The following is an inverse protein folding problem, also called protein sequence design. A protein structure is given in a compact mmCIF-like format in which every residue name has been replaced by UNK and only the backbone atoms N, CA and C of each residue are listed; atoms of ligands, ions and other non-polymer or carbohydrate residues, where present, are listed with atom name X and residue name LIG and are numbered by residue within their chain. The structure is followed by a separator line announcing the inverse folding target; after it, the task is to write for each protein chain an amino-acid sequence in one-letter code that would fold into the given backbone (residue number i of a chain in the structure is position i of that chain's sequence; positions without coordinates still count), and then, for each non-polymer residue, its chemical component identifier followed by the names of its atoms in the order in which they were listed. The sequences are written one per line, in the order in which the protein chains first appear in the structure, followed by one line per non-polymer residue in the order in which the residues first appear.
data_IF_397188112833
#
_entry.id   IF_397188112833
#
_cell.length_a   1.000
_cell.length_b   1.000
_cell.length_c   1.000
_cell.angle_alpha   90.00
_cell.angle_beta   90.00
_cell.angle_gamma   90.00
#
_symmetry.space_group_name_H-M   'P 1'
#
loop_
_entity.id
_entity.type
_entity.pdbx_description
1 polymer ?
#
# COMPACT_ATOMS: atom_id res chain seq x y z
N UNK A 1 10.30 -11.58 12.38
CA UNK A 1 11.10 -11.29 11.28
C UNK A 1 10.28 -10.13 10.78
N UNK A 2 10.81 -8.84 10.36
CA UNK A 2 10.46 -7.29 10.13
C UNK A 2 9.76 -7.17 8.68
N UNK A 3 8.74 -6.73 8.91
CA UNK A 3 7.88 -6.62 7.45
C UNK A 3 9.41 -5.80 6.56
N UNK A 4 9.62 -4.89 7.08
CA UNK A 4 10.79 -4.44 5.99
C UNK A 4 11.81 -4.95 5.69
N UNK A 5 12.81 -5.75 6.76
CA UNK A 5 13.82 -6.96 6.08
C UNK A 5 13.04 -7.81 5.02
N UNK A 6 11.67 -8.25 5.00
CA UNK A 6 11.24 -8.97 4.02
C UNK A 6 10.92 -8.81 2.65
N UNK A 7 10.48 -6.85 2.44
CA UNK A 7 9.88 -6.05 1.63
C UNK A 7 11.64 -6.22 0.67
N UNK A 8 12.26 -5.38 1.96
CA UNK A 8 14.22 -5.58 1.16
C UNK A 8 14.51 -7.03 0.71
N UNK A 9 14.46 -8.14 1.20
CA UNK A 9 14.68 -9.32 0.75
C UNK A 9 14.21 -9.82 0.19
N UNK A 10 12.89 -9.49 -0.55
CA UNK A 10 12.29 -9.88 -1.61
C UNK A 10 12.60 -9.15 -3.22
N UNK A 11 12.57 -7.76 -2.77
CA UNK A 11 12.88 -6.40 -4.22
C UNK A 11 14.22 -6.92 -4.31
N UNK A 12 15.30 -6.91 -3.16
CA UNK A 12 16.61 -6.82 -3.71
C UNK A 12 17.58 -8.15 -3.96
N UNK A 13 16.96 -9.20 -3.36
CA UNK A 13 17.71 -10.63 -3.80
C UNK A 13 16.58 -11.68 -4.02
N UNK A 14 15.17 -11.09 -4.29
CA UNK A 14 14.37 -11.70 -5.52
C UNK A 14 15.01 -12.06 -6.60
N UNK A 15 15.52 -13.11 -6.60
CA UNK A 15 15.40 -13.48 -8.28
C UNK A 15 14.55 -13.66 -9.65
N UNK A 16 14.74 -12.97 -10.24
CA UNK A 16 14.43 -13.37 -11.76
C UNK A 16 12.70 -14.07 -11.84
N UNK A 17 11.96 -13.79 -11.13
CA UNK A 17 10.73 -14.52 -10.72
C UNK A 17 9.74 -13.64 -10.45
N UNK A 18 8.66 -13.50 -11.60
CA UNK A 18 7.03 -12.98 -11.19
C UNK A 18 6.47 -13.08 -9.67
N UNK A 19 6.70 -12.26 -9.11
CA UNK A 19 6.34 -12.30 -7.37
C UNK A 19 5.07 -12.78 -7.71
N UNK A 20 5.24 -14.33 -6.97
CA UNK A 20 3.53 -15.08 -6.90
C UNK A 20 2.93 -14.57 -6.08
N UNK A 21 1.55 -14.21 -6.36
CA UNK A 21 0.26 -13.67 -5.84
C UNK A 21 0.51 -14.04 -4.15
N UNK A 22 0.95 -14.91 -3.90
CA UNK A 22 1.70 -15.39 -2.06
C UNK A 22 2.57 -14.81 -1.36
N UNK A 23 3.82 -14.10 -1.93
CA UNK A 23 5.00 -13.22 -1.89
C UNK A 23 4.12 -12.11 -1.79
N UNK A 24 3.64 -11.35 -2.06
CA UNK A 24 3.15 -10.03 -2.23
C UNK A 24 2.07 -9.86 -1.09
N UNK A 25 1.38 -10.91 -0.75
CA UNK A 25 0.41 -10.94 0.78
C UNK A 25 1.65 -10.92 2.04
N UNK A 26 2.83 -11.18 1.86
CA UNK A 26 4.08 -11.47 2.73
C UNK A 26 4.74 -10.34 3.16
N UNK A 27 4.05 -8.65 2.10
CA UNK A 27 4.56 -7.70 2.09
C UNK A 27 4.07 -6.82 2.49
N UNK A 28 3.07 -6.41 2.74
CA UNK A 28 2.25 -5.41 3.37
C UNK A 28 1.43 -5.70 4.86
N UNK A 29 1.33 -7.06 4.64
CA UNK A 29 0.82 -7.77 6.29
C UNK A 29 1.77 -9.18 6.57
N UNK A 30 1.40 -8.70 7.93
CA UNK A 30 2.25 -10.03 8.12
C UNK A 30 2.09 -11.45 8.14
N UNK A 31 1.21 -11.86 6.81
CA UNK A 31 0.50 -13.54 6.49
C UNK A 31 -0.76 -13.15 6.84
N UNK A 32 -1.46 -12.12 7.08
CA UNK A 32 -2.88 -11.90 8.28
C UNK A 32 -3.91 -12.61 6.56
N UNK A 33 -4.55 -13.51 6.71
CA UNK A 33 -6.08 -13.25 6.38
C UNK A 33 -6.83 -12.24 6.21
N UNK A 34 -7.81 -11.95 5.51
CA UNK A 34 -8.22 -10.77 5.69
C UNK A 34 -9.04 -10.82 6.42
N UNK A 35 -9.91 -12.12 6.91
CA UNK A 35 -10.72 -11.88 8.52
C UNK A 35 -9.72 -11.87 9.80
N UNK A 36 -8.18 -12.31 9.57
CA UNK A 36 -8.14 -11.76 11.09
C UNK A 36 -7.07 -10.14 11.06
N UNK A 37 -6.90 -9.93 9.63
CA UNK A 37 -6.37 -8.16 9.79
C UNK A 37 -8.06 -7.05 10.12
N UNK A 38 -9.46 -7.96 9.82
CA UNK A 38 -10.39 -6.89 9.82
C UNK A 38 -10.39 -7.02 11.40
N UNK A 39 -10.39 -8.36 12.63
CA UNK A 39 -10.20 -8.35 14.00
C UNK A 39 -9.51 -7.26 14.27
N UNK A 40 -8.69 -6.98 13.50
CA UNK A 40 -7.69 -6.31 14.02
C UNK A 40 -7.76 -4.46 13.62
N UNK A 41 -8.39 -4.16 12.64
CA UNK A 41 -8.84 -3.38 12.17
C UNK A 41 -10.28 -3.10 13.11
N UNK A 42 -10.96 -3.45 13.50
CA UNK A 42 -11.81 -3.08 14.34
C UNK A 42 -11.14 -2.40 16.22
N UNK A 43 -10.18 -3.45 16.11
CA UNK A 43 -9.83 -2.65 17.69
C UNK A 43 -8.62 -1.37 17.14
N UNK A 44 -8.43 -1.33 16.27
CA UNK A 44 -7.75 -0.24 15.81
C UNK A 44 -8.44 1.12 15.63
N UNK A 45 -9.47 0.73 14.86
CA UNK A 45 -10.82 1.49 14.90
C UNK A 45 -11.44 2.57 15.92
N UNK A 46 -11.17 1.89 16.78
CA UNK A 46 -11.79 2.49 18.54
C UNK A 46 -10.37 3.73 18.74
N UNK A 47 -9.33 4.31 18.47
CA UNK A 47 -8.20 5.15 18.36
C UNK A 47 -8.36 5.37 17.12
N UNK A 48 -8.22 7.27 16.73
CA UNK A 48 -8.22 7.74 15.51
C UNK A 48 -6.46 7.60 15.09
N UNK A 49 -5.85 7.05 16.01
CA UNK A 49 -4.45 7.46 15.81
C UNK A 49 -3.71 5.91 15.57
N UNK A 50 -4.32 5.04 15.88
CA UNK A 50 -3.98 3.50 15.86
C UNK A 50 -3.01 3.16 14.72
N UNK A 51 -4.14 3.04 13.17
CA UNK A 51 -3.67 3.09 12.40
C UNK A 51 -2.18 3.21 12.16
N UNK A 52 -2.01 4.89 11.99
CA UNK A 52 -0.66 5.57 12.34
C UNK A 52 0.33 4.97 12.73
N UNK A 53 -0.09 4.88 14.05
CA UNK A 53 1.34 3.91 14.73
C UNK A 53 1.22 2.73 13.90
N UNK A 54 0.55 2.20 13.88
CA UNK A 54 0.58 0.65 12.71
C UNK A 54 1.43 0.37 11.66
N UNK A 55 1.33 1.46 10.92
CA UNK A 55 1.47 1.76 9.56
C UNK A 55 0.70 1.51 8.38
N UNK A 56 -0.67 1.12 9.10
CA UNK A 56 -2.04 0.47 8.35
C UNK A 56 -3.28 1.72 8.31
N UNK A 57 -2.63 2.55 8.38
CA UNK A 57 -3.52 3.90 8.09
C UNK A 57 -3.89 4.30 6.66
N UNK A 58 -4.85 4.62 6.39
CA UNK A 58 -5.35 5.02 4.79
C UNK A 58 -5.34 6.73 5.00
N UNK A 59 -4.36 6.40 3.74
CA UNK A 59 -4.30 6.41 2.13
C UNK A 59 -3.16 5.10 2.10
N UNK A 60 -1.70 5.23 2.57
CA UNK A 60 -1.07 4.75 3.10
C UNK A 60 -0.73 3.26 2.05
N UNK A 61 -2.25 2.43 3.11
CA UNK A 61 -2.16 1.19 2.93
C UNK A 61 -2.80 0.61 1.15
N UNK A 62 -3.39 1.57 0.35
CA UNK A 62 -4.15 0.87 -0.56
C UNK A 62 -2.84 1.29 -1.66
N UNK A 63 -2.08 2.25 -1.07
CA UNK A 63 -1.21 2.95 -2.23
C UNK A 63 -0.09 1.82 -2.01
N UNK A 64 0.20 1.41 -1.07
CA UNK A 64 1.43 0.14 -1.15
C UNK A 64 0.67 -0.72 -1.65
N UNK A 65 -0.17 -1.02 -1.93
CA UNK A 65 -1.14 -2.30 -2.57
C UNK A 65 -0.92 -2.02 -4.04
N UNK A 66 -1.57 -0.82 -4.39
CA UNK A 66 -1.30 -0.62 -5.88
C UNK A 66 0.13 -0.72 -6.13
N UNK A 67 1.15 -0.15 -5.48
CA UNK A 67 2.83 -0.17 -5.95
C UNK A 67 3.09 -1.34 -6.41
N UNK A 68 2.61 -2.75 -4.95
CA UNK A 68 2.91 -3.93 -5.01
C UNK A 68 2.80 -4.67 -6.09
N UNK A 69 1.47 -4.46 -6.38
CA UNK A 69 0.78 -4.74 -7.88
C UNK A 69 1.02 -4.52 -8.98
N UNK A 70 1.32 -3.23 -9.14
CA UNK A 70 1.07 -2.81 -10.43
C UNK A 70 3.03 -2.14 -10.58
N UNK A 71 3.63 -1.41 -9.57
CA UNK A 71 5.18 -0.94 -9.94
C UNK A 71 6.11 -1.75 -10.06
N UNK A 72 6.77 -0.74 -11.45
CA UNK A 72 8.24 -1.31 -11.83
C UNK A 72 9.29 -1.46 -10.13
N UNK A 73 10.32 -2.05 -10.86
CA UNK A 73 11.54 -2.66 -9.82
C UNK A 73 12.44 -0.96 -9.31
N UNK A 74 12.45 0.28 -9.76
CA UNK A 74 12.13 1.05 -9.66
C UNK A 74 11.71 1.97 -8.63
N UNK A 75 10.28 1.57 -8.80
CA UNK A 75 9.49 2.61 -8.39
C UNK A 75 9.26 1.75 -6.73
N UNK A 76 9.18 0.45 -6.75
CA UNK A 76 9.42 0.20 -6.01
C UNK A 76 10.31 0.34 -4.66
N UNK A 77 11.38 0.28 -5.39
CA UNK A 77 12.68 0.84 -4.62
C UNK A 77 12.70 2.04 -3.81
N UNK A 78 12.30 2.74 -4.83
CA UNK A 78 12.21 4.43 -4.09
C UNK A 78 11.15 4.82 -3.06
N UNK A 79 9.62 3.97 -3.54
CA UNK A 79 8.77 4.44 -2.99
C UNK A 79 7.97 3.49 -1.93
N UNK A 80 7.71 2.04 -1.84
CA UNK A 80 7.16 1.13 -1.39
C UNK A 80 8.34 0.73 -0.31
N UNK A 81 9.83 0.71 -0.46
CA UNK A 81 10.31 0.39 1.05
C UNK A 81 10.37 1.82 2.02
N UNK A 82 10.27 2.84 1.72
CA UNK A 82 10.26 4.02 2.27
C UNK A 82 8.88 3.99 2.83
N UNK A 83 7.63 3.85 2.19
CA UNK A 83 6.19 3.47 2.58
C UNK A 83 6.66 2.65 3.68
N UNK A 84 7.24 1.12 3.56
CA UNK A 84 6.94 0.23 4.79
C UNK A 84 7.00 0.75 5.82
N UNK A 85 9.23 1.70 5.79
CA UNK A 85 9.52 1.60 6.53
C UNK A 85 8.97 3.02 7.41
N UNK A 86 7.73 3.54 6.98
CA UNK A 86 6.69 5.14 7.56
C UNK A 86 7.48 5.84 7.81
N UNK A 87 8.84 6.05 6.95
CA UNK A 87 9.71 7.32 6.99
C UNK A 87 8.60 8.28 5.75
N UNK A 88 8.00 8.28 4.86
CA UNK A 88 7.31 8.82 4.12
C UNK A 88 5.64 8.55 4.40
N UNK A 89 4.73 9.71 3.41
CA UNK A 89 3.42 9.31 4.12
C UNK A 89 2.79 9.87 2.11
N UNK A 90 1.62 8.91 1.69
CA UNK A 90 1.26 9.39 0.40
C UNK A 90 -0.14 9.71 0.72
N UNK A 91 -0.54 10.70 -0.69
CA UNK A 91 -1.94 11.15 -0.91
C UNK A 91 -2.50 10.63 -1.79
N UNK A 92 -4.12 10.00 -2.50
CA UNK A 92 -4.62 9.62 -2.95
C UNK A 92 -5.29 10.95 -3.53
N UNK A 93 -5.02 10.91 -4.87
CA UNK A 93 -5.89 12.11 -5.43
C UNK A 93 -6.65 11.46 -6.59
N UNK A 94 -7.95 11.97 -6.14
CA UNK A 94 -8.89 11.15 -7.50
C UNK A 94 -10.37 12.33 -7.46
N UNK A 95 -11.16 12.50 -6.21
CA UNK A 95 -12.08 13.54 -6.15
C UNK A 95 -11.64 14.73 -6.25
N UNK A 96 -12.55 15.49 -7.41
CA UNK A 96 -12.40 16.54 -8.02
C UNK A 96 -13.62 17.62 -7.81
N UNK A 97 -13.30 18.71 -6.88
CA UNK A 97 -14.17 19.98 -6.22
C UNK A 97 -15.19 20.59 -7.12
N UNK A 98 -15.40 19.95 -7.83
CA UNK A 98 -16.15 20.91 -9.13
C UNK A 98 -17.03 20.01 -9.59
N UNK A 99 -17.24 18.68 -9.68
CA UNK A 99 -17.59 17.13 -10.19
C UNK A 99 -17.94 16.57 -9.52
N UNK A 100 -19.30 15.31 -9.85
CA UNK A 100 -19.97 14.43 -8.92
C UNK A 100 -19.19 12.76 -9.10
N UNK A 101 -17.71 13.14 -8.22
CA UNK A 101 -16.65 12.15 -8.77
C UNK A 101 -17.01 11.16 -8.25
N UNK A 102 -18.41 10.85 -7.57
CA UNK A 102 -18.98 9.50 -6.96
C UNK A 102 -19.14 8.28 -8.35
N UNK A 103 -18.92 9.00 -9.71
CA UNK A 103 -18.95 8.48 -10.89
C UNK A 103 -17.33 8.99 -11.46
N UNK A 104 -16.73 7.60 -11.13
CA UNK A 104 -15.60 8.26 -12.00
C UNK A 104 -15.39 8.35 -13.35
N UNK A 105 -16.57 8.17 -13.89
CA UNK A 105 -16.33 8.37 -15.32
C UNK A 105 -16.08 9.84 -15.59
N UNK A 106 -16.86 10.72 -14.83
CA UNK A 106 -16.77 12.01 -14.64
C UNK A 106 -15.33 12.60 -14.49
N UNK A 107 -14.57 11.83 -14.14
CA UNK A 107 -12.73 12.59 -14.06
C UNK A 107 -12.48 13.58 -15.02
N UNK A 108 -12.17 14.08 -15.10
CA UNK A 108 -11.72 15.50 -16.12
C UNK A 108 -10.14 15.58 -15.80
N UNK A 109 -9.61 15.55 -14.92
CA UNK A 109 -8.14 15.11 -14.99
C UNK A 109 -7.49 14.24 -16.07
N UNK A 110 -6.58 14.48 -16.62
CA UNK A 110 -6.14 13.77 -18.08
C UNK A 110 -4.13 13.83 -17.91
N UNK A 111 -4.07 12.86 -18.19
CA UNK A 111 -2.67 12.43 -18.21
C UNK A 111 -2.18 11.82 -19.71
N UNK A 112 -1.56 12.68 -20.55
CA UNK A 112 -0.96 12.59 -21.69
C UNK A 112 0.50 11.69 -22.16
N UNK A 113 1.03 11.56 -22.80
CA UNK A 113 1.97 10.89 -23.05
C UNK A 113 2.97 11.86 -23.01
#
# INVERSE_FOLDING_TARGET
LDSVVRARNLIFYGRNNHLSFDANDLLLVPGLTNIEYGYLCEIMGRFIWAPQIFNCGAPDTGNMEVLLHYGNKEQLQEWLVSLVEGTIRFGFAMTEPQLASSDATNIECSITR
#
